data_IF_214820917274
#
_entry.id   IF_214820917274
#
_cell.length_a   1.000
_cell.length_b   1.000
_cell.length_c   1.000
_cell.angle_alpha   90.00
_cell.angle_beta   90.00
_cell.angle_gamma   90.00
#
_symmetry.space_group_name_H-M   'P 1'
#
loop_
_entity.id
_entity.type
_entity.pdbx_description
1 polymer ?
#
# COMPACT_ATOMS: atom_id res chain seq x y z
N UNK A 1 1.57 -0.53 -7.25
CA UNK A 1 3.00 -0.61 -7.11
C UNK A 1 3.30 -0.17 -8.69
N UNK A 2 5.04 0.60 -8.72
CA UNK A 2 5.81 1.44 -9.25
C UNK A 2 6.80 2.34 -8.89
N UNK A 3 7.62 3.14 -9.55
CA UNK A 3 8.69 3.79 -9.39
C UNK A 3 8.08 4.95 -7.87
N UNK A 4 9.34 5.30 -7.57
CA UNK A 4 9.51 6.83 -6.35
C UNK A 4 8.71 7.84 -7.21
N UNK A 5 7.59 8.82 -7.60
CA UNK A 5 7.24 9.83 -8.17
C UNK A 5 6.52 9.34 -9.14
N UNK A 6 5.98 7.99 -9.67
CA UNK A 6 5.31 8.08 -10.97
C UNK A 6 3.29 8.15 -10.47
N UNK A 7 3.71 8.70 -9.13
CA UNK A 7 2.17 8.90 -8.78
C UNK A 7 1.21 8.21 -8.07
N UNK A 8 1.69 7.23 -7.48
CA UNK A 8 1.23 5.78 -6.70
C UNK A 8 0.03 6.69 -5.18
N UNK A 9 0.97 7.09 -4.52
CA UNK A 9 0.47 7.68 -2.90
C UNK A 9 -0.62 8.80 -3.91
N UNK A 10 -0.55 9.80 -4.93
CA UNK A 10 -1.86 10.91 -4.99
C UNK A 10 -2.63 9.62 -5.76
N UNK A 11 -2.55 8.81 -6.19
CA UNK A 11 -3.38 8.42 -6.80
C UNK A 11 -4.20 7.50 -6.02
N UNK A 12 -4.07 6.45 -4.93
CA UNK A 12 -4.38 6.38 -3.36
C UNK A 12 -4.67 7.04 -2.41
N UNK A 13 -4.63 8.54 -2.79
CA UNK A 13 -5.50 9.75 -1.62
C UNK A 13 -6.40 10.45 -2.90
N UNK A 14 -6.55 9.97 -4.12
CA UNK A 14 -7.42 10.47 -4.70
C UNK A 14 -8.62 9.93 -4.83
N UNK A 15 -8.32 8.22 -4.40
CA UNK A 15 -9.45 7.26 -3.98
C UNK A 15 -10.01 7.23 -3.02
N UNK A 16 -9.48 7.88 -2.10
CA UNK A 16 -10.07 7.54 -1.02
C UNK A 16 -10.64 9.60 -0.92
N UNK A 17 -10.36 10.29 -1.28
CA UNK A 17 -10.82 11.65 -1.11
C UNK A 17 -12.50 11.57 -2.57
N UNK A 18 -12.57 10.65 -3.49
CA UNK A 18 -13.41 10.25 -4.79
C UNK A 18 -14.55 8.88 -4.18
N UNK A 19 -13.99 7.95 -4.68
CA UNK A 19 -14.90 6.41 -4.33
C UNK A 19 -15.31 6.28 -3.20
N UNK A 20 -13.87 6.36 -2.78
CA UNK A 20 -13.43 5.47 -1.39
C UNK A 20 -13.84 6.73 0.07
N UNK A 21 -14.73 7.80 -0.34
CA UNK A 21 -15.07 8.54 0.72
C UNK A 21 -16.05 8.62 1.71
N UNK A 22 -15.99 7.92 2.47
CA UNK A 22 -16.40 8.07 3.97
C UNK A 22 -16.79 6.50 4.09
N UNK A 23 -16.13 5.39 3.28
CA UNK A 23 -16.42 3.72 3.36
C UNK A 23 -15.64 4.00 4.44
N UNK A 24 -14.38 4.16 4.86
CA UNK A 24 -14.13 3.42 5.81
C UNK A 24 -13.93 4.97 7.35
N UNK A 25 -14.43 3.97 8.28
CA UNK A 25 -14.45 4.96 9.82
C UNK A 25 -13.02 5.50 10.12
N UNK A 26 -11.90 4.81 10.18
CA UNK A 26 -10.94 4.91 10.64
C UNK A 26 -9.65 4.74 9.47
N UNK A 27 -8.64 5.56 8.79
CA UNK A 27 -7.92 5.29 7.99
C UNK A 27 -6.25 5.54 8.89
N UNK A 28 -5.66 4.21 8.65
CA UNK A 28 -4.49 4.40 9.30
C UNK A 28 -3.19 4.17 8.14
N UNK A 29 -2.47 5.04 8.41
CA UNK A 29 -1.26 5.39 7.47
C UNK A 29 -0.17 5.22 8.24
N UNK A 30 0.52 4.47 7.50
CA UNK A 30 2.00 3.79 8.22
C UNK A 30 3.13 3.72 7.38
N UNK A 31 3.65 4.96 7.59
CA UNK A 31 4.93 5.89 6.66
C UNK A 31 5.79 6.15 7.12
N UNK A 32 7.02 5.57 7.10
CA UNK A 32 8.51 5.86 7.27
C UNK A 32 8.89 7.29 7.13
N UNK A 33 8.65 7.62 5.40
CA UNK A 33 8.62 9.12 4.84
C UNK A 33 7.81 10.08 5.13
N UNK A 34 7.01 9.74 5.82
CA UNK A 34 5.34 10.72 6.22
C UNK A 34 6.35 12.15 6.27
N UNK A 35 6.75 12.34 6.90
CA UNK A 35 7.88 13.87 7.30
C UNK A 35 8.20 14.41 5.96
N UNK A 36 8.28 14.10 4.88
CA UNK A 36 8.78 13.84 3.25
C UNK A 36 7.99 14.16 2.35
N UNK A 37 6.93 13.18 2.90
CA UNK A 37 5.88 12.62 1.27
C UNK A 37 4.95 14.22 0.77
N UNK A 38 4.93 14.69 0.03
CA UNK A 38 4.25 16.13 -0.37
C UNK A 38 2.69 15.66 -0.91
N UNK A 39 2.88 14.47 -1.39
CA UNK A 39 1.63 13.67 -1.50
C UNK A 39 0.27 14.00 -0.18
N UNK A 40 0.68 13.91 0.83
CA UNK A 40 0.12 13.84 2.07
C UNK A 40 -0.09 15.47 2.41
N UNK A 41 0.69 15.95 2.72
CA UNK A 41 0.86 17.34 2.99
C UNK A 41 0.07 17.97 1.92
N UNK A 42 -0.23 18.09 1.05
CA UNK A 42 -0.55 18.65 -0.29
C UNK A 42 -2.35 18.57 0.10
N UNK A 43 -2.84 17.16 0.97
CA UNK A 43 -4.37 16.92 1.10
C UNK A 43 -4.99 17.80 2.03
N UNK A 44 -5.76 18.23 1.93
CA UNK A 44 -6.43 19.44 2.66
C UNK A 44 -7.27 18.98 4.11
N UNK A 45 -7.80 17.41 3.32
CA UNK A 45 -8.91 16.62 4.49
C UNK A 45 -7.84 15.88 5.53
N UNK A 46 -6.37 15.71 5.22
CA UNK A 46 -5.27 15.37 5.99
C UNK A 46 -4.98 16.95 7.31
N UNK A 47 -4.62 17.92 6.45
CA UNK A 47 -3.93 18.73 6.94
C UNK A 47 -2.45 18.66 7.50
N UNK A 48 -2.24 18.99 8.74
CA UNK A 48 -1.20 18.61 9.13
C UNK A 48 -0.99 17.14 8.99
N UNK A 49 0.19 16.37 8.79
CA UNK A 49 0.22 14.90 8.81
C UNK A 49 0.79 14.80 10.90
N UNK A 50 1.40 15.08 11.40
CA UNK A 50 1.77 15.23 12.89
C UNK A 50 0.35 15.32 13.56
N UNK A 51 -0.67 16.00 13.37
CA UNK A 51 -1.80 16.40 13.79
C UNK A 51 -3.04 16.76 12.63
N UNK A 52 -3.89 15.27 12.18
CA UNK A 52 -4.61 15.23 10.92
C UNK A 52 -5.59 15.78 11.45
N UNK A 53 -6.31 16.59 10.68
CA UNK A 53 -7.61 17.42 11.26
C UNK A 53 -9.00 16.34 11.90
N UNK A 54 -8.66 15.14 11.61
CA UNK A 54 -9.94 14.69 11.88
C UNK A 54 -9.30 13.77 12.97
N UNK A 55 -9.73 12.91 13.70
CA UNK A 55 -9.50 11.79 14.43
C UNK A 55 -9.25 10.48 14.35
N UNK A 56 -10.15 10.63 13.13
CA UNK A 56 -10.23 9.30 12.24
C UNK A 56 -9.20 8.68 11.60
N UNK A 57 -8.34 9.83 11.61
CA UNK A 57 -7.10 9.56 10.30
C UNK A 57 -6.14 9.46 11.56
N UNK A 58 -4.83 8.28 11.65
CA UNK A 58 -4.00 8.37 12.51
C UNK A 58 -3.10 8.18 11.63
N UNK A 59 -1.85 8.75 11.19
CA UNK A 59 -0.33 8.69 10.65
C UNK A 59 0.72 8.58 11.71
N UNK A 60 1.25 7.19 11.05
CA UNK A 60 2.51 6.98 12.18
C UNK A 60 4.12 6.58 11.29
N UNK A 61 4.87 6.97 11.98
CA UNK A 61 6.19 6.68 11.28
C UNK A 61 6.33 5.26 12.12
N UNK A 62 6.59 4.13 11.49
CA UNK A 62 6.92 2.72 11.69
C UNK A 62 8.41 2.48 12.05
N UNK A 63 9.15 3.47 12.30
CA UNK A 63 10.33 3.47 12.20
C UNK A 63 10.67 4.51 13.77
N UNK A 64 11.47 4.00 14.80
CA UNK A 64 11.38 4.64 15.88
C UNK A 64 13.04 4.52 16.14
N UNK A 65 13.09 6.07 16.42
CA UNK A 65 14.62 5.98 17.14
C UNK A 65 14.74 5.71 18.73
N UNK A 66 15.16 4.72 19.03
CA UNK A 66 15.32 4.14 20.59
C UNK A 66 17.00 4.80 21.04
N UNK A 67 17.21 5.41 22.09
CA UNK A 67 18.11 5.56 23.05
C UNK A 67 18.42 4.54 23.88
N UNK A 68 20.18 3.73 23.43
CA UNK A 68 21.06 2.94 24.24
C UNK A 68 21.44 3.47 26.02
N UNK A 69 21.53 2.67 26.44
CA UNK A 69 22.03 3.25 27.81
C UNK A 69 23.46 3.62 27.89
N UNK A 70 24.19 3.61 26.88
CA UNK A 70 25.57 4.27 26.19
C UNK A 70 25.37 5.41 25.85
N UNK A 71 23.95 5.95 25.46
CA UNK A 71 23.76 7.34 24.87
C UNK A 71 23.69 6.81 23.37
N UNK A 72 24.05 6.14 22.32
CA UNK A 72 23.64 5.53 20.81
C UNK A 72 22.52 5.44 20.74
N UNK A 73 22.26 5.98 19.41
CA UNK A 73 20.68 5.65 19.03
C UNK A 73 21.08 5.23 17.88
N UNK A 74 19.44 3.78 18.09
CA UNK A 74 19.43 3.20 16.72
C UNK A 74 18.25 3.04 16.13
N UNK A 75 17.59 2.13 15.29
CA UNK A 75 15.93 2.81 14.78
C UNK A 75 15.60 1.38 14.86
N UNK A 76 14.67 1.31 15.21
CA UNK A 76 13.50 0.10 15.67
C UNK A 76 12.49 0.29 14.98
N UNK A 77 12.05 -0.82 14.20
CA UNK A 77 11.04 -1.52 13.19
C UNK A 77 9.87 -1.71 13.76
N UNK A 78 8.63 -0.65 14.01
CA UNK A 78 7.90 -0.99 14.60
C UNK A 78 6.90 -1.66 14.22
N UNK A 79 6.34 -1.70 12.71
CA UNK A 79 5.81 -1.87 11.68
C UNK A 79 4.40 -3.26 12.05
N UNK A 80 5.24 -4.20 12.51
CA UNK A 80 3.68 -5.66 12.90
C UNK A 80 3.19 -5.23 14.40
N UNK A 81 3.82 -4.46 15.41
CA UNK A 81 3.44 -4.27 16.89
C UNK A 81 2.33 -2.84 16.79
N UNK A 82 2.18 -2.04 15.89
CA UNK A 82 1.77 -1.07 15.47
C UNK A 82 0.17 -1.80 14.70
N UNK A 83 0.32 -2.55 13.97
CA UNK A 83 -0.63 -3.25 13.10
C UNK A 83 -1.01 -3.90 14.07
N UNK A 84 -0.53 -4.63 15.03
CA UNK A 84 -0.97 -5.21 16.08
C UNK A 84 -2.30 -4.81 16.85
N UNK A 85 -1.66 -3.72 17.23
CA UNK A 85 -2.19 -2.95 18.10
C UNK A 85 -3.69 -2.00 17.63
N UNK A 86 -3.24 -1.74 16.75
CA UNK A 86 -4.75 -0.85 15.68
C UNK A 86 -5.57 -2.03 15.31
N UNK A 87 -5.38 -3.45 14.81
CA UNK A 87 -5.87 -4.51 14.45
C UNK A 87 -7.30 -4.82 15.74
N UNK A 88 -6.64 -4.84 17.05
CA UNK A 88 -7.27 -4.90 18.22
C UNK A 88 -8.12 -3.75 18.55
N UNK A 89 -7.63 -2.43 18.34
CA UNK A 89 -8.29 -1.37 18.84
C UNK A 89 -9.28 -0.87 18.28
N UNK A 90 -9.28 -0.98 16.50
CA UNK A 90 -10.39 -0.86 15.38
C UNK A 90 -11.23 -2.29 15.05
N UNK A 91 -11.31 -3.21 16.30
CA UNK A 91 -12.11 -4.36 15.58
C UNK A 91 -13.16 -4.24 15.76
N UNK A 92 -14.26 -4.38 14.40
CA UNK A 92 -15.34 -4.31 14.34
C UNK A 92 -15.83 -3.22 13.53
N UNK A 93 -15.06 -2.56 13.66
CA UNK A 93 -15.23 -1.22 12.88
C UNK A 93 -14.74 -1.15 11.32
N UNK A 94 -15.21 -0.53 10.18
CA UNK A 94 -14.78 -0.07 9.03
C UNK A 94 -13.71 0.37 8.95
N UNK A 95 -11.87 -0.22 9.00
CA UNK A 95 -11.09 0.78 8.48
C UNK A 95 -9.55 -0.15 7.77
N UNK A 96 -9.15 1.05 7.28
CA UNK A 96 -8.00 0.84 6.49
C UNK A 96 -6.73 0.98 6.80
N UNK A 97 -5.81 0.30 6.32
CA UNK A 97 -4.42 0.22 6.49
C UNK A 97 -3.98 0.70 5.43
N UNK A 98 -3.37 1.81 5.09
CA UNK A 98 -2.11 2.03 4.15
C UNK A 98 -0.66 1.49 4.52
N UNK A 99 -0.39 0.69 4.10
CA UNK A 99 1.24 1.06 4.33
C UNK A 99 2.43 1.36 3.16
N UNK A 100 2.84 2.53 3.59
CA UNK A 100 3.42 3.31 2.41
C UNK A 100 5.43 3.88 2.57
N UNK A 101 5.73 3.28 1.57
CA UNK A 101 7.27 3.07 1.27
C UNK A 101 7.67 2.16 2.59
N UNK A 102 7.45 1.18 3.36
CA UNK A 102 7.73 0.22 3.49
C UNK A 102 8.54 -0.69 3.05
N UNK A 103 8.81 -0.52 1.95
CA UNK A 103 9.46 -1.78 1.02
C UNK A 103 11.06 -2.52 1.48
N UNK A 104 11.61 -1.53 2.27
CA UNK A 104 13.18 -1.35 2.83
C UNK A 104 12.99 -2.24 4.11
N UNK A 105 11.82 -2.30 4.84
CA UNK A 105 11.47 -2.84 6.08
C UNK A 105 11.95 -4.26 6.17
N UNK A 106 12.32 -5.04 6.70
CA UNK A 106 12.14 -6.38 7.01
C UNK A 106 10.74 -7.24 7.33
N UNK A 107 10.19 -6.42 8.11
CA UNK A 107 8.63 -6.45 8.59
C UNK A 107 7.51 -6.63 7.61
N UNK A 108 7.73 -6.57 6.14
CA UNK A 108 7.15 -6.76 5.22
C UNK A 108 7.61 -8.25 4.39
N UNK A 109 8.63 -9.01 5.42
CA UNK A 109 9.03 -10.08 4.34
C UNK A 109 9.19 -11.55 5.80
N UNK A 110 8.35 -11.04 6.78
CA UNK A 110 8.43 -11.85 7.89
C UNK A 110 7.26 -13.18 8.34
N UNK A 111 7.34 -14.28 7.92
CA UNK A 111 6.02 -15.34 7.27
C UNK A 111 5.75 -15.15 9.30
N UNK A 112 4.61 -15.33 9.58
CA UNK A 112 3.46 -15.54 10.59
C UNK A 112 3.47 -14.29 11.45
N UNK A 113 2.97 -13.04 10.67
CA UNK A 113 2.86 -11.69 10.85
C UNK A 113 1.36 -11.08 11.22
N UNK A 114 1.06 -9.71 11.27
CA UNK A 114 0.14 -9.18 11.39
C UNK A 114 -0.57 -9.17 10.15
N UNK A 115 0.19 -8.81 8.86
CA UNK A 115 -0.01 -8.62 7.86
C UNK A 115 -0.72 -9.89 7.10
N UNK A 116 -0.46 -11.08 7.17
CA UNK A 116 -0.71 -12.51 6.71
C UNK A 116 -2.09 -12.41 7.38
N UNK A 117 -2.32 -11.85 8.75
CA UNK A 117 -3.67 -11.89 9.28
C UNK A 117 -4.49 -11.09 8.74
N UNK A 118 -4.08 -9.45 8.66
CA UNK A 118 -5.32 -8.95 7.74
C UNK A 118 -5.25 -9.45 6.41
N UNK A 119 -4.61 -9.97 5.74
CA UNK A 119 -5.05 -10.96 4.20
C UNK A 119 -5.92 -12.09 4.66
N UNK A 120 -5.78 -12.57 5.31
CA UNK A 120 -6.97 -13.75 5.71
C UNK A 120 -8.15 -13.51 6.65
N UNK A 121 -8.13 -12.78 7.66
CA UNK A 121 -9.32 -12.33 8.55
C UNK A 121 -9.64 -10.80 8.39
N UNK A 122 -8.88 -9.99 7.54
CA UNK A 122 -9.46 -8.67 8.08
C UNK A 122 -11.02 -8.34 7.47
N UNK A 123 -11.44 -9.31 6.34
CA UNK A 123 -12.48 -9.09 6.33
C UNK A 123 -13.98 -9.44 7.13
N UNK A 124 -13.64 -10.54 7.78
CA UNK A 124 -14.21 -10.72 8.96
C UNK A 124 -14.32 -9.37 10.01
N UNK A 125 -13.24 -8.88 10.36
CA UNK A 125 -13.20 -8.04 11.15
C UNK A 125 -13.81 -6.52 10.81
N UNK A 126 -13.96 -6.82 9.25
CA UNK A 126 -14.32 -5.30 8.89
C UNK A 126 -13.00 -4.20 8.29
N UNK A 127 -11.94 -4.71 7.99
CA UNK A 127 -10.53 -3.68 8.07
C UNK A 127 -9.66 -4.41 7.05
N UNK A 128 -9.16 -3.48 6.58
CA UNK A 128 -8.88 -3.64 4.97
C UNK A 128 -7.18 -3.05 5.39
N UNK A 129 -6.50 -3.80 4.03
CA UNK A 129 -4.97 -3.17 3.98
C UNK A 129 -4.85 -3.02 2.18
N UNK A 130 -4.31 -2.04 2.21
CA UNK A 130 -3.42 -1.16 0.85
C UNK A 130 -2.20 -0.87 0.98
N UNK A 131 -1.57 -1.49 -0.06
CA UNK A 131 0.18 -1.93 -0.05
C UNK A 131 0.74 -0.94 -0.84
N UNK A 132 1.55 0.25 -0.58
CA UNK A 132 2.01 0.84 -1.37
C UNK A 132 3.36 0.98 -1.71
N UNK A 133 3.69 0.00 -2.99
CA UNK A 133 5.36 -0.19 -2.44
C UNK A 133 5.53 0.00 -4.52
N UNK A 134 7.33 0.04 -4.13
CA UNK A 134 7.79 -0.05 -5.61
C UNK A 134 7.69 -1.08 -6.47
N UNK A 135 8.17 -2.21 -5.43
CA UNK A 135 8.29 -3.78 -6.36
C UNK A 135 7.16 -4.37 -5.87
N UNK A 136 6.73 -5.13 -6.48
CA UNK A 136 5.81 -6.38 -6.71
C UNK A 136 5.79 -7.36 -5.59
N UNK A 137 7.66 -7.95 -5.56
CA UNK A 137 7.97 -9.14 -4.79
C UNK A 137 8.21 -8.79 -3.46
N UNK A 138 8.72 -7.28 -3.10
CA UNK A 138 8.58 -6.86 -1.73
C UNK A 138 7.27 -7.39 -0.22
N UNK A 139 6.36 -7.09 -1.27
CA UNK A 139 4.90 -7.31 -0.62
C UNK A 139 4.94 -8.79 -0.07
N UNK A 140 4.27 -9.47 1.28
CA UNK A 140 4.47 -10.85 0.87
C UNK A 140 3.33 -11.69 0.09
N UNK A 141 3.77 -12.71 -0.33
CA UNK A 141 2.90 -13.35 -0.86
C UNK A 141 1.48 -13.43 -0.63
N UNK A 142 1.54 -14.00 0.85
CA UNK A 142 0.41 -13.96 1.56
C UNK A 142 -0.69 -12.93 1.02
N UNK A 143 -0.53 -11.93 1.00
CA UNK A 143 -1.29 -10.38 0.57
C UNK A 143 -1.32 -10.81 -0.90
N UNK A 144 -0.42 -10.89 -1.72
CA UNK A 144 -0.31 -11.07 -2.79
C UNK A 144 -1.53 -11.75 -3.90
N UNK A 145 -1.66 -13.04 -3.22
CA UNK A 145 -2.53 -13.74 -3.72
C UNK A 145 -3.73 -13.61 -2.53
N UNK A 146 -4.30 -12.66 -1.59
CA UNK A 146 -5.79 -12.28 -1.19
C UNK A 146 -6.28 -10.93 -2.10
N UNK A 147 -5.31 -10.40 -2.69
CA UNK A 147 -5.37 -8.68 -3.04
C UNK A 147 -6.66 -9.12 -3.96
N UNK A 148 -7.51 -8.31 -3.99
CA UNK A 148 -8.70 -8.01 -4.58
C UNK A 148 -8.65 -7.26 -6.01
N UNK A 149 -7.81 -6.16 -6.24
CA UNK A 149 -7.51 -5.62 -7.09
C UNK A 149 -6.04 -5.19 -6.93
N UNK A 150 -5.16 -4.70 -7.79
CA UNK A 150 -3.83 -4.05 -8.29
C UNK A 150 -3.87 -3.08 -9.05
N UNK A 151 -3.38 -1.85 -8.83
CA UNK A 151 -2.94 -0.85 -8.94
C UNK A 151 -1.57 -0.76 -9.92
N UNK A 152 -0.99 -0.74 -11.20
CA UNK A 152 0.44 -0.62 -11.83
C UNK A 152 0.70 0.41 -12.57
N UNK A 153 1.92 1.07 -11.90
CA UNK A 153 2.67 2.07 -12.79
C UNK A 153 3.38 1.48 -13.45
N UNK A 154 3.93 2.59 -14.91
CA UNK A 154 5.34 1.80 -15.18
C UNK A 154 6.46 1.69 -14.16
N UNK A 155 6.79 0.42 -14.44
CA UNK A 155 8.20 -0.30 -13.61
C UNK A 155 9.00 -0.39 -14.83
N UNK A 156 10.15 0.07 -14.17
CA UNK A 156 11.59 -0.47 -15.45
C UNK A 156 12.48 -1.77 -14.79
N UNK A 157 12.09 -1.72 -13.52
CA UNK A 157 11.96 -3.44 -13.05
C UNK A 157 11.16 -4.27 -13.55
N UNK A 158 11.98 -4.92 -14.50
CA UNK A 158 11.74 -6.02 -15.35
C UNK A 158 10.84 -7.37 -14.56
N UNK A 159 11.51 -7.82 -13.82
CA UNK A 159 10.83 -8.80 -12.78
C UNK A 159 9.53 -8.55 -12.22
N UNK A 160 9.48 -7.73 -11.67
CA UNK A 160 8.07 -6.44 -10.78
C UNK A 160 7.12 -6.96 -11.59
N UNK A 161 7.18 -6.50 -12.83
CA UNK A 161 6.32 -6.33 -13.73
C UNK A 161 5.90 -7.78 -14.59
N UNK A 162 6.51 -8.21 -14.38
CA UNK A 162 6.54 -10.14 -15.44
C UNK A 162 5.72 -10.77 -13.98
N UNK A 163 6.70 -10.78 -13.14
CA UNK A 163 6.10 -11.89 -12.44
C UNK A 163 4.46 -11.12 -11.05
N UNK A 164 3.98 -9.72 -11.59
CA UNK A 164 3.03 -9.01 -10.87
C UNK A 164 1.83 -9.89 -12.34
N UNK A 165 1.99 -9.81 -13.68
CA UNK A 165 1.00 -10.30 -14.78
C UNK A 165 1.12 -11.94 -14.04
N UNK A 166 2.08 -12.20 -14.22
CA UNK A 166 1.88 -13.61 -14.21
C UNK A 166 1.67 -14.15 -12.86
N UNK A 167 1.67 -14.01 -11.73
CA UNK A 167 0.93 -14.36 -10.54
C UNK A 167 -0.51 -13.63 -10.79
N UNK A 168 -0.74 -13.27 -11.01
CA UNK A 168 -2.22 -12.70 -10.86
C UNK A 168 -3.37 -13.73 -12.06
N UNK A 169 -2.49 -13.41 -13.30
CA UNK A 169 -3.06 -14.63 -14.61
C UNK A 169 -4.27 -13.76 -15.44
N UNK A 170 -4.46 -12.48 -14.97
CA UNK A 170 -5.66 -11.58 -15.53
C UNK A 170 -5.47 -11.78 -16.78
N UNK A 171 -4.22 -11.29 -17.42
CA UNK A 171 -3.87 -10.81 -18.99
C UNK A 171 -2.93 -12.07 -19.54
N UNK A 172 -3.79 -12.79 -20.22
CA UNK A 172 -3.44 -14.01 -20.85
C UNK A 172 -2.31 -14.22 -21.66
N UNK A 173 -1.94 -13.25 -22.70
CA UNK A 173 -1.07 -13.53 -23.49
C UNK A 173 -0.29 -12.68 -23.40
N UNK A 174 1.39 -13.18 -23.55
CA UNK A 174 2.65 -12.28 -23.67
C UNK A 174 2.64 -11.22 -24.85
N UNK A 175 1.82 -11.42 -25.56
CA UNK A 175 2.01 -10.16 -26.61
C UNK A 175 1.02 -9.02 -26.00
N UNK A 176 -0.40 -9.31 -25.73
CA UNK A 176 -0.89 -8.28 -24.41
C UNK A 176 -0.20 -7.62 -23.45
N UNK A 177 0.53 -8.59 -22.49
CA UNK A 177 1.65 -8.06 -21.45
C UNK A 177 2.60 -7.09 -21.97
N UNK A 178 2.93 -7.46 -22.99
CA UNK A 178 4.34 -6.38 -24.00
C UNK A 178 3.66 -5.43 -24.33
N UNK A 179 2.30 -5.48 -25.02
CA UNK A 179 1.97 -4.18 -25.24
C UNK A 179 1.17 -3.21 -24.54
N UNK A 180 0.76 -3.84 -23.17
CA UNK A 180 0.32 -2.97 -21.69
C UNK A 180 1.40 -2.51 -21.15
N UNK A 181 2.77 -2.73 -21.48
CA UNK A 181 4.07 -2.28 -20.62
C UNK A 181 4.75 -1.44 -21.61
N UNK A 182 4.48 -1.18 -22.79
CA UNK A 182 4.91 0.03 -23.66
C UNK A 182 3.54 1.42 -23.47
N UNK A 183 2.92 0.91 -23.41
CA UNK A 183 1.71 1.92 -23.37
C UNK A 183 1.54 2.61 -21.63
N UNK A 184 1.83 1.79 -20.97
CA UNK A 184 2.43 2.19 -19.55
C UNK A 184 3.56 3.28 -19.73
N UNK A 185 4.61 3.20 -20.44
CA UNK A 185 5.74 3.58 -20.46
C UNK A 185 5.46 5.31 -21.34
N UNK A 186 4.29 5.00 -22.31
CA UNK A 186 4.55 6.38 -23.18
C UNK A 186 3.91 7.79 -22.75
N UNK A 187 3.25 7.13 -21.50
CA UNK A 187 2.23 8.53 -20.63
C UNK A 187 2.66 8.59 -19.49
N UNK A 188 3.67 9.30 -18.14
CA UNK A 188 3.38 9.79 -17.20
C UNK A 188 2.32 9.35 -16.36
N UNK A 189 2.30 8.71 -15.09
CA UNK A 189 0.78 8.68 -14.17
C UNK A 189 0.23 7.49 -14.81
N UNK A 190 0.05 7.02 -15.95
CA UNK A 190 -0.58 5.83 -16.37
C UNK A 190 -0.47 5.13 -15.81
N UNK A 191 -1.03 4.12 -15.45
CA UNK A 191 -1.73 3.12 -14.62
C UNK A 191 -2.36 1.85 -15.17
N UNK A 192 -2.19 0.45 -14.67
CA UNK A 192 -3.05 -0.54 -15.23
C UNK A 192 -3.54 -1.00 -13.81
N UNK A 193 -4.74 -1.38 -13.96
CA UNK A 193 -5.66 -1.82 -12.99
C UNK A 193 -5.76 -3.07 -13.18
N UNK A 194 -5.85 -3.90 -12.39
CA UNK A 194 -5.99 -5.25 -12.65
C UNK A 194 -7.21 -5.81 -11.22
N UNK A 195 -8.29 -6.17 -11.73
CA UNK A 195 -9.49 -6.82 -11.03
C UNK A 195 -9.07 -7.90 -10.93
N UNK A 196 -8.27 -8.66 -9.72
CA UNK A 196 -8.21 -9.73 -9.57
C UNK A 196 -9.18 -11.14 -8.91
N UNK A 197 -10.60 -10.38 -8.40
CA UNK A 197 -11.40 -11.29 -7.91
C UNK A 197 -11.85 -11.95 -9.22
N UNK A 198 -12.83 -12.87 -9.30
CA UNK A 198 -13.37 -13.77 -10.30
C UNK A 198 -15.14 -12.42 -10.36
N UNK A 199 -15.25 -12.49 -11.85
CA UNK A 199 -14.77 -12.32 -13.45
C UNK A 199 -13.33 -11.13 -13.21
N UNK A 200 -12.04 -11.85 -13.68
CA UNK A 200 -11.18 -11.17 -13.97
C UNK A 200 -11.05 -10.14 -14.89
N UNK A 201 -10.57 -9.05 -15.17
CA UNK A 201 -10.82 -7.95 -15.67
C UNK A 201 -9.72 -6.93 -15.85
N UNK A 202 -9.24 -5.73 -16.50
CA UNK A 202 -8.04 -4.92 -16.37
C UNK A 202 -8.38 -3.54 -17.41
N UNK A 203 -7.85 -2.90 -16.89
CA UNK A 203 -8.02 -1.64 -17.72
C UNK A 203 -7.06 -0.87 -17.93
N UNK A 204 -6.43 0.34 -18.48
CA UNK A 204 -5.67 0.75 -18.44
C UNK A 204 -6.28 2.40 -18.40
N UNK A 205 -5.69 3.03 -16.99
CA UNK A 205 -6.33 4.63 -17.02
C UNK A 205 -5.52 5.38 -17.09
N UNK A 206 -5.44 6.78 -17.78
CA UNK A 206 -4.60 8.00 -17.41
C UNK A 206 -4.19 9.00 -15.74
#
# INVERSE_FOLDING_TARGET
MGQTGCGKTEFVLDLLEGEYSGVFKYIVILCPTIQWNKAYKNREWIGDVRKPKTKNLIIVNPIVKVRETNGSLYEEEKLQELLRMFFKKYAGHPTLYIIDDCSATKELTKKKDMLSELAFSGRHAEQSVWVISQRYNSVLKDLREQTKWLCMFYTKDRDSFDNCLRENDVIPTLEERQRIKEELKKKKHRKLILKTDQPTDFWLLD
#
